data_IF_981797255683
#
_entry.id   IF_981797255683
#
_cell.length_a   1.000
_cell.length_b   1.000
_cell.length_c   1.000
_cell.angle_alpha   90.00
_cell.angle_beta   90.00
_cell.angle_gamma   90.00
#
_symmetry.space_group_name_H-M   'P 1'
#
loop_
_entity.id
_entity.type
_entity.pdbx_description
1 polymer ?
#
# COMPACT_ATOMS: atom_id res chain seq x y z
N UNK A 1 51.98 -4.53 -84.23
CA UNK A 1 51.14 -3.58 -83.81
C UNK A 1 49.70 -3.88 -83.18
N UNK A 2 49.29 -4.37 -81.97
CA UNK A 2 48.00 -4.90 -81.53
C UNK A 2 48.09 -4.55 -80.03
N UNK A 3 47.30 -3.05 -79.59
CA UNK A 3 47.31 -3.11 -77.66
C UNK A 3 46.11 -3.94 -77.32
N UNK A 4 46.83 -4.50 -76.16
CA UNK A 4 46.42 -5.16 -75.08
C UNK A 4 45.67 -4.33 -74.20
N UNK A 5 44.39 -4.01 -73.68
CA UNK A 5 44.15 -3.23 -72.75
C UNK A 5 43.67 -4.25 -71.64
N UNK A 6 44.47 -3.98 -70.40
CA UNK A 6 44.24 -4.05 -69.00
C UNK A 6 42.97 -4.04 -68.59
N UNK A 7 42.18 -4.42 -68.18
CA UNK A 7 40.74 -4.00 -67.64
C UNK A 7 41.53 -4.19 -66.04
N UNK A 8 41.39 -3.74 -64.92
CA UNK A 8 41.43 -3.86 -63.87
C UNK A 8 40.22 -4.08 -63.01
N UNK A 9 39.64 -5.42 -62.75
CA UNK A 9 38.75 -5.60 -61.87
C UNK A 9 39.00 -5.05 -60.37
N UNK A 10 38.12 -4.03 -59.89
CA UNK A 10 38.13 -3.51 -58.63
C UNK A 10 37.26 -4.21 -57.50
N UNK A 11 37.54 -5.23 -56.75
CA UNK A 11 36.35 -6.06 -56.00
C UNK A 11 36.35 -5.30 -54.68
N UNK A 12 34.76 -4.71 -55.14
CA UNK A 12 34.60 -3.80 -53.73
C UNK A 12 34.30 -4.46 -52.58
N UNK A 13 35.18 -5.15 -51.36
CA UNK A 13 34.29 -6.15 -50.56
C UNK A 13 33.49 -4.93 -49.43
N UNK A 14 32.10 -5.33 -49.55
CA UNK A 14 31.20 -5.04 -48.97
C UNK A 14 31.18 -5.50 -47.32
N UNK A 15 31.83 -5.16 -46.55
CA UNK A 15 31.81 -5.28 -44.85
C UNK A 15 30.43 -5.69 -44.26
N UNK A 16 29.97 -6.60 -44.77
CA UNK A 16 28.67 -6.65 -43.77
C UNK A 16 28.61 -6.19 -42.53
N UNK A 17 28.58 -5.40 -41.53
CA UNK A 17 28.62 -5.94 -39.96
C UNK A 17 27.73 -6.34 -40.00
N UNK A 18 27.26 -7.32 -39.25
CA UNK A 18 26.20 -7.68 -38.69
C UNK A 18 26.30 -7.61 -37.40
N UNK A 19 25.48 -6.33 -36.98
CA UNK A 19 25.46 -6.16 -35.61
C UNK A 19 24.42 -7.22 -35.06
N UNK A 20 25.20 -8.12 -34.15
CA UNK A 20 24.33 -8.89 -33.67
C UNK A 20 23.81 -7.65 -32.40
N UNK A 21 22.19 -7.92 -32.81
CA UNK A 21 21.46 -7.64 -31.39
C UNK A 21 21.53 -8.54 -30.23
N UNK A 22 22.10 -7.70 -29.04
CA UNK A 22 22.45 -8.91 -27.97
C UNK A 22 20.19 -9.17 -27.72
N UNK A 23 19.68 -9.73 -27.86
CA UNK A 23 18.72 -10.00 -26.99
C UNK A 23 18.26 -8.72 -25.89
N UNK A 24 17.66 -8.44 -25.54
CA UNK A 24 17.34 -8.22 -23.91
C UNK A 24 17.00 -8.85 -22.90
N UNK A 25 17.69 -8.63 -21.84
CA UNK A 25 17.33 -9.75 -20.70
C UNK A 25 15.55 -9.35 -20.34
N UNK A 26 14.99 -10.30 -20.29
CA UNK A 26 13.54 -10.08 -19.55
C UNK A 26 13.88 -9.99 -17.78
N UNK A 27 12.73 -9.42 -17.27
CA UNK A 27 12.68 -9.26 -16.08
C UNK A 27 11.54 -9.55 -15.69
N UNK A 28 10.68 -10.61 -15.51
CA UNK A 28 8.84 -10.82 -14.93
C UNK A 28 8.78 -9.72 -13.60
N UNK A 29 7.53 -8.99 -13.46
CA UNK A 29 7.61 -7.85 -12.62
C UNK A 29 5.89 -8.41 -11.91
N UNK A 30 5.50 -9.75 -11.20
CA UNK A 30 4.43 -9.93 -11.03
C UNK A 30 3.52 -8.56 -10.16
N UNK A 31 2.04 -7.95 -10.02
CA UNK A 31 1.62 -7.03 -9.47
C UNK A 31 0.26 -7.03 -9.14
N UNK A 32 -0.12 -6.58 -8.39
CA UNK A 32 -1.73 -6.63 -7.78
C UNK A 32 -2.65 -5.17 -8.26
N UNK A 33 -1.52 -4.52 -9.27
CA UNK A 33 -2.40 -3.26 -9.31
C UNK A 33 -3.39 -3.13 -10.49
N UNK A 34 -4.44 -2.94 -10.51
CA UNK A 34 -5.59 -2.81 -11.56
C UNK A 34 -5.77 -1.15 -11.73
N UNK A 35 -6.92 -1.03 -12.31
CA UNK A 35 -7.54 -0.01 -13.09
C UNK A 35 -6.38 1.39 -13.24
N UNK A 36 -6.50 2.50 -12.66
CA UNK A 36 -5.73 3.70 -13.03
C UNK A 36 -4.38 2.99 -12.74
N UNK A 37 -4.11 2.71 -11.45
CA UNK A 37 -2.87 2.16 -10.50
C UNK A 37 -1.76 1.56 -11.80
N UNK A 38 -2.78 0.53 -12.35
CA UNK A 38 -2.37 -0.34 -13.19
C UNK A 38 -1.71 -0.04 -14.50
N UNK A 39 -2.28 0.58 -15.03
CA UNK A 39 -2.00 2.06 -16.10
C UNK A 39 -1.09 3.05 -16.13
N UNK A 40 -0.73 3.23 -14.89
CA UNK A 40 0.54 4.42 -14.30
C UNK A 40 1.81 3.19 -14.62
N UNK A 41 1.53 1.74 -14.03
CA UNK A 41 2.42 0.79 -13.57
C UNK A 41 3.16 0.66 -14.59
N UNK A 42 1.95 0.25 -15.37
CA UNK A 42 2.46 -0.25 -17.16
C UNK A 42 3.26 1.19 -18.02
N UNK A 43 2.97 2.35 -17.59
CA UNK A 43 3.66 3.66 -18.40
C UNK A 43 5.32 3.44 -17.62
N UNK A 44 5.03 3.64 -16.02
CA UNK A 44 6.60 3.52 -15.69
C UNK A 44 7.12 2.50 -16.25
N UNK A 45 6.78 1.25 -16.46
CA UNK A 45 7.78 -0.03 -16.93
C UNK A 45 8.18 0.21 -18.23
N UNK A 46 7.14 1.14 -19.05
CA UNK A 46 7.30 1.15 -20.50
C UNK A 46 8.15 2.09 -20.83
N UNK A 47 8.48 3.36 -19.63
CA UNK A 47 9.29 4.74 -19.89
C UNK A 47 10.72 4.02 -19.24
N UNK A 48 11.17 3.15 -18.30
CA UNK A 48 12.25 2.26 -18.06
C UNK A 48 12.61 1.54 -19.22
N UNK A 49 11.39 0.49 -19.84
CA UNK A 49 12.09 0.20 -21.09
C UNK A 49 12.54 0.64 -22.24
N UNK A 50 12.02 2.18 -22.43
CA UNK A 50 12.45 3.02 -23.69
C UNK A 50 14.09 3.72 -23.32
N UNK A 51 14.35 3.44 -22.01
CA UNK A 51 15.24 4.49 -21.97
C UNK A 51 16.35 4.13 -21.79
N UNK A 52 16.69 2.49 -21.91
CA UNK A 52 17.89 1.70 -22.19
C UNK A 52 17.88 0.62 -23.34
N UNK A 53 18.84 0.23 -23.33
CA UNK A 53 18.62 -1.15 -24.48
C UNK A 53 19.19 -2.74 -23.83
N UNK A 54 19.33 -2.80 -22.39
CA UNK A 54 19.68 -4.31 -21.90
C UNK A 54 19.14 -4.94 -21.57
N UNK A 55 17.68 -4.42 -20.99
CA UNK A 55 16.22 -4.99 -20.19
C UNK A 55 15.27 -4.81 -20.77
N UNK A 56 14.23 -5.35 -20.26
CA UNK A 56 13.25 -5.50 -20.85
C UNK A 56 12.03 -6.04 -19.48
N UNK A 57 11.67 -4.67 -18.81
CA UNK A 57 11.03 -5.25 -17.23
C UNK A 57 9.22 -5.73 -18.00
N UNK A 58 8.90 -6.66 -17.66
CA UNK A 58 7.56 -7.05 -18.34
C UNK A 58 6.67 -6.92 -17.29
N UNK A 59 5.38 -6.09 -16.67
CA UNK A 59 4.69 -6.24 -15.74
C UNK A 59 3.64 -7.34 -15.88
N UNK A 60 2.78 -8.10 -15.10
CA UNK A 60 2.21 -9.16 -15.15
C UNK A 60 1.31 -9.26 -14.29
N UNK A 61 -0.02 -8.66 -14.31
CA UNK A 61 -1.43 -8.40 -13.58
C UNK A 61 -1.65 -10.00 -12.64
N UNK A 62 -1.69 -9.95 -11.69
CA UNK A 62 -1.77 -11.52 -10.53
C UNK A 62 -3.03 -10.99 -9.91
N UNK A 63 -4.26 -10.47 -9.92
CA UNK A 63 -5.27 -10.14 -9.30
C UNK A 63 -4.71 -9.05 -8.02
N UNK A 64 -5.84 -9.77 -6.96
CA UNK A 64 -5.44 -8.78 -5.87
C UNK A 64 -4.57 -9.45 -4.76
N UNK A 65 -3.91 -8.51 -3.94
CA UNK A 65 -2.10 -8.62 -3.59
C UNK A 65 -2.51 -10.30 -3.00
N UNK A 66 -3.45 -10.71 -1.84
CA UNK A 66 -3.82 -11.67 -1.26
C UNK A 66 -3.61 -12.75 -2.56
N UNK A 67 -3.90 -12.40 -3.65
CA UNK A 67 -3.90 -13.80 -4.92
C UNK A 67 -2.42 -13.39 -5.02
N UNK A 68 -2.03 -12.66 -5.78
CA UNK A 68 -0.54 -12.31 -5.94
C UNK A 68 0.24 -12.85 -4.93
N UNK A 69 0.28 -12.30 -3.66
CA UNK A 69 1.15 -13.62 -2.81
C UNK A 69 0.88 -15.01 -3.06
N UNK A 70 -0.21 -15.31 -3.00
CA UNK A 70 -0.35 -17.00 -3.25
C UNK A 70 0.05 -17.61 -4.20
N UNK A 71 -0.07 -16.85 -5.48
CA UNK A 71 0.44 -17.25 -7.00
C UNK A 71 2.33 -17.05 -6.84
N UNK A 72 3.09 -16.16 -5.81
CA UNK A 72 4.21 -15.82 -5.81
C UNK A 72 4.70 -17.20 -4.88
N UNK A 73 3.96 -17.39 -3.75
CA UNK A 73 4.53 -18.81 -3.21
C UNK A 73 4.41 -20.30 -4.03
N UNK A 74 3.00 -20.27 -5.04
CA UNK A 74 3.09 -21.67 -5.49
C UNK A 74 4.05 -21.59 -6.67
N UNK A 75 4.20 -20.55 -6.97
CA UNK A 75 5.22 -20.72 -8.41
C UNK A 75 6.56 -20.53 -7.72
N UNK A 76 7.12 -20.18 -6.72
CA UNK A 76 8.83 -20.59 -5.98
C UNK A 76 8.79 -21.95 -5.92
N UNK A 77 7.68 -22.46 -5.13
CA UNK A 77 7.84 -24.11 -5.07
C UNK A 77 7.94 -25.18 -6.13
N UNK A 78 6.92 -24.38 -7.29
CA UNK A 78 7.69 -25.11 -8.47
C UNK A 78 8.85 -24.58 -9.31
N UNK A 79 9.75 -23.19 -9.09
CA UNK A 79 10.95 -23.16 -9.44
C UNK A 79 10.29 -22.10 -11.07
N UNK A 80 9.39 -21.31 -10.57
CA UNK A 80 8.16 -20.86 -11.92
C UNK A 80 7.95 -19.24 -11.62
N UNK A 81 9.10 -18.87 -9.99
CA UNK A 81 8.38 -17.58 -9.65
C UNK A 81 8.93 -16.51 -10.56
N UNK A 82 8.56 -15.37 -10.26
CA UNK A 82 8.92 -14.02 -11.51
C UNK A 82 10.50 -13.52 -10.80
N UNK A 83 11.45 -12.92 -11.34
CA UNK A 83 12.44 -11.83 -10.79
C UNK A 83 11.50 -11.14 -9.46
N UNK A 84 10.57 -9.93 -10.33
CA UNK A 84 10.67 -9.19 -9.05
C UNK A 84 8.70 -9.65 -8.42
N UNK A 85 8.63 -9.55 -7.34
CA UNK A 85 6.56 -10.25 -6.80
C UNK A 85 6.60 -8.64 -5.91
N UNK A 86 5.38 -7.90 -6.37
CA UNK A 86 4.67 -6.95 -5.26
C UNK A 86 4.18 -7.62 -4.47
N UNK A 87 4.08 -7.55 -2.87
CA UNK A 87 3.96 -7.92 -1.71
C UNK A 87 3.33 -6.98 -0.99
N UNK A 88 2.12 -6.61 -0.30
CA UNK A 88 1.50 -5.68 0.71
C UNK A 88 1.83 -6.03 1.68
N UNK A 89 2.20 -4.92 2.54
CA UNK A 89 2.28 -4.73 3.81
C UNK A 89 2.21 -6.25 5.06
N UNK A 90 1.16 -6.47 5.20
CA UNK A 90 0.78 -7.67 5.71
C UNK A 90 1.79 -9.05 5.36
N UNK A 91 1.92 -8.75 3.86
CA UNK A 91 2.75 -10.13 3.44
C UNK A 91 4.77 -9.99 4.17
N UNK A 92 4.52 -8.85 4.30
CA UNK A 92 6.13 -8.85 4.95
C UNK A 92 6.79 -9.70 5.98
N UNK A 93 5.95 -9.74 6.99
CA UNK A 93 6.52 -11.26 8.31
C UNK A 93 6.34 -12.41 7.48
N UNK A 94 5.50 -12.73 6.47
CA UNK A 94 5.74 -13.92 5.55
C UNK A 94 6.83 -13.88 4.80
N UNK A 95 7.13 -12.88 4.08
CA UNK A 95 8.02 -13.08 3.18
C UNK A 95 9.75 -12.88 4.22
N UNK A 96 9.71 -11.95 5.32
CA UNK A 96 11.16 -12.19 5.93
C UNK A 96 11.64 -13.84 6.52
N UNK A 97 10.62 -14.60 6.56
CA UNK A 97 10.56 -15.64 7.28
C UNK A 97 10.73 -16.97 6.35
N UNK A 98 10.57 -16.23 5.06
CA UNK A 98 11.14 -17.44 3.63
C UNK A 98 12.49 -17.48 3.82
N UNK A 99 12.96 -18.01 4.13
CA UNK A 99 14.47 -18.25 4.53
C UNK A 99 14.91 -18.55 3.11
N UNK A 100 15.93 -18.42 2.55
CA UNK A 100 16.39 -18.32 1.34
C UNK A 100 15.33 -18.12 -0.07
N UNK A 101 14.27 -17.72 -0.08
CA UNK A 101 13.29 -17.43 -1.37
C UNK A 101 13.51 -15.92 -1.47
N UNK A 102 13.88 -15.22 -1.19
CA UNK A 102 14.29 -13.77 -1.08
C UNK A 102 15.66 -13.21 -1.38
N UNK A 103 15.88 -12.77 -2.30
CA UNK A 103 17.45 -11.66 -2.29
C UNK A 103 17.01 -10.08 -2.19
N UNK A 104 17.64 -10.00 -0.91
CA UNK A 104 17.30 -9.02 -0.38
C UNK A 104 17.96 -7.72 -0.94
N UNK A 105 17.32 -6.43 -1.39
CA UNK A 105 17.35 -5.64 -2.02
C UNK A 105 18.36 -4.57 -1.69
N UNK A 106 19.25 -4.75 -0.61
CA UNK A 106 20.33 -3.86 -0.54
C UNK A 106 21.49 -4.87 -0.97
N UNK A 107 21.14 -6.17 -0.41
CA UNK A 107 22.53 -6.94 -1.18
C UNK A 107 22.42 -7.00 -2.75
N UNK A 108 21.69 -7.26 -2.99
CA UNK A 108 21.09 -6.99 -4.82
C UNK A 108 21.60 -5.81 -5.60
N UNK A 109 21.31 -4.64 -5.03
CA UNK A 109 21.87 -3.70 -5.85
C UNK A 109 23.06 -2.99 -5.10
N UNK A 110 23.93 -3.43 -4.12
CA UNK A 110 25.51 -3.69 -4.06
C UNK A 110 26.24 -4.46 -4.87
N UNK A 111 25.44 -5.83 -5.06
CA UNK A 111 26.40 -6.99 -5.92
C UNK A 111 26.22 -6.36 -7.29
N UNK A 112 25.29 -5.70 -7.97
CA UNK A 112 25.31 -5.01 -9.30
C UNK A 112 25.46 -3.28 -9.30
N UNK A 113 26.48 -3.58 -8.18
CA UNK A 113 27.21 -1.85 -8.59
C UNK A 113 26.04 -0.59 -8.23
N UNK A 114 24.68 -1.12 -7.97
CA UNK A 114 23.68 0.14 -8.43
C UNK A 114 23.73 1.17 -7.00
N UNK A 115 23.34 2.79 -7.11
CA UNK A 115 23.55 3.46 -6.29
C UNK A 115 22.60 2.90 -5.47
N UNK A 116 22.13 3.21 -3.95
CA UNK A 116 21.61 2.56 -2.72
C UNK A 116 21.63 3.63 -1.80
N UNK A 117 20.40 4.44 -1.57
CA UNK A 117 20.86 5.60 -0.28
C UNK A 117 19.05 5.02 0.48
N UNK A 118 19.57 4.02 1.58
CA UNK A 118 18.56 3.69 2.82
C UNK A 118 18.02 5.05 3.42
N UNK A 119 18.82 6.30 3.56
CA UNK A 119 18.51 7.31 4.16
C UNK A 119 17.70 7.93 3.63
N UNK A 120 17.68 8.09 2.75
CA UNK A 120 17.24 8.86 1.28
C UNK A 120 15.38 8.72 1.72
N UNK A 121 14.93 7.46 2.01
CA UNK A 121 13.50 6.87 1.99
C UNK A 121 12.78 7.68 3.41
N UNK A 122 11.69 7.66 3.75
CA UNK A 122 10.84 8.48 4.67
C UNK A 122 10.96 7.40 5.84
N UNK A 123 11.37 7.71 6.84
CA UNK A 123 11.45 6.84 8.05
C UNK A 123 10.27 5.10 8.51
N UNK A 124 8.98 5.98 8.46
CA UNK A 124 8.01 5.29 8.90
C UNK A 124 8.52 3.86 7.41
N UNK A 125 8.66 4.04 6.04
CA UNK A 125 8.79 3.17 5.25
C UNK A 125 10.31 2.53 5.51
N UNK A 126 11.05 2.96 5.93
CA UNK A 126 12.16 2.31 6.29
C UNK A 126 12.45 1.19 7.55
N UNK A 127 11.65 1.90 8.30
CA UNK A 127 11.45 0.94 10.09
C UNK A 127 10.48 0.21 9.57
N UNK A 128 9.64 -0.13 8.45
CA UNK A 128 8.18 -1.31 7.91
C UNK A 128 9.14 -2.80 7.27
N UNK A 129 10.38 -2.14 6.21
CA UNK A 129 10.69 -3.00 5.32
C UNK A 129 12.42 -3.26 5.86
N UNK A 130 13.03 -2.81 6.82
CA UNK A 130 14.16 -3.72 7.58
C UNK A 130 14.24 -4.82 8.22
N UNK A 131 14.99 -5.08 8.21
CA UNK A 131 15.53 -6.27 9.16
C UNK A 131 15.95 -5.45 10.83
N UNK A 132 16.69 -6.82 11.52
CA UNK A 132 17.06 -6.22 13.11
C UNK A 132 18.48 -5.31 13.01
N UNK A 133 18.89 -5.90 11.76
CA UNK A 133 20.19 -4.81 11.46
C UNK A 133 20.03 -3.32 10.48
N UNK A 134 18.75 -2.89 10.59
CA UNK A 134 18.27 -1.74 9.71
C UNK A 134 18.38 -2.24 8.18
N UNK A 135 18.95 -3.38 7.60
CA UNK A 135 19.38 -3.46 6.15
C UNK A 135 17.40 -3.36 5.83
N UNK A 136 17.57 -2.67 4.51
CA UNK A 136 15.81 -2.83 4.08
C UNK A 136 15.91 -3.90 2.73
N UNK A 137 15.19 -4.65 2.87
CA UNK A 137 15.13 -6.36 2.75
C UNK A 137 13.94 -6.13 0.94
N UNK A 138 13.44 -5.14 0.72
CA UNK A 138 12.46 -4.83 -0.53
C UNK A 138 12.62 -3.23 -0.76
N UNK A 139 12.20 -3.56 -2.13
CA UNK A 139 12.08 -2.07 -2.77
C UNK A 139 11.46 -1.51 -2.38
N UNK A 140 10.99 -0.33 -1.95
CA UNK A 140 9.69 0.48 -1.59
C UNK A 140 9.18 1.17 -2.58
N UNK A 141 8.19 1.06 -2.43
CA UNK A 141 7.43 1.57 -4.29
C UNK A 141 6.09 2.34 -3.74
N UNK A 142 5.12 1.00 -3.63
CA UNK A 142 3.87 2.25 -3.06
C UNK A 142 3.24 2.08 -2.15
N UNK A 143 3.58 3.15 -0.70
CA UNK A 143 3.66 3.19 0.36
C UNK A 143 2.37 4.18 1.02
N UNK A 144 1.07 3.84 1.47
CA UNK A 144 0.02 4.42 1.77
C UNK A 144 -0.84 4.57 3.04
N UNK A 145 -0.85 5.64 3.69
CA UNK A 145 -2.01 5.04 4.80
C UNK A 145 -3.50 5.96 4.31
N UNK A 146 -4.36 5.41 5.42
CA UNK A 146 -5.53 5.66 5.40
C UNK A 146 -5.65 7.04 5.74
N UNK A 147 -6.68 7.56 5.02
CA UNK A 147 -7.08 8.72 5.04
C UNK A 147 -8.38 9.47 5.19
N UNK A 148 -9.43 10.34 5.00
CA UNK A 148 -10.65 10.59 5.15
C UNK A 148 -11.32 11.37 3.81
N UNK A 149 -11.95 10.87 3.12
CA UNK A 149 -12.21 11.89 1.89
C UNK A 149 -13.66 12.54 2.54
N UNK A 150 -14.15 13.58 1.76
CA UNK A 150 -15.46 13.66 2.70
C UNK A 150 -16.29 14.83 1.53
N UNK A 151 -17.25 14.74 1.34
CA UNK A 151 -18.16 15.32 0.08
C UNK A 151 -18.67 17.00 0.86
N UNK A 152 -18.08 18.07 0.65
CA UNK A 152 -18.17 19.20 1.05
C UNK A 152 -19.72 19.82 0.77
N UNK A 153 -19.88 19.34 -0.26
CA UNK A 153 -21.38 19.90 -1.06
C UNK A 153 -22.42 19.04 -0.12
N UNK A 154 -22.19 17.92 0.35
CA UNK A 154 -23.26 17.31 1.76
C UNK A 154 -23.57 17.79 2.64
N UNK A 155 -22.00 18.81 3.32
CA UNK A 155 -21.75 19.34 4.60
C UNK A 155 -22.45 20.57 4.51
N UNK A 156 -22.09 21.38 3.54
CA UNK A 156 -22.60 22.81 3.35
C UNK A 156 -24.40 22.32 3.36
N UNK A 157 -24.63 20.96 2.52
CA UNK A 157 -26.08 21.42 2.60
C UNK A 157 -27.36 20.84 4.01
N UNK A 158 -25.93 20.28 4.70
CA UNK A 158 -26.30 20.21 6.19
C UNK A 158 -26.04 21.02 7.35
N UNK A 159 -25.44 22.50 7.07
CA UNK A 159 -25.31 23.55 7.46
C UNK A 159 -24.35 23.34 8.22
N UNK A 160 -23.39 22.31 7.77
CA UNK A 160 -21.78 22.16 7.86
C UNK A 160 -20.93 23.25 7.27
N UNK A 161 -19.97 23.72 8.22
CA UNK A 161 -19.11 24.15 7.38
C UNK A 161 -18.28 23.26 6.66
N UNK A 162 -18.14 23.60 5.35
CA UNK A 162 -17.71 22.11 4.37
C UNK A 162 -15.75 22.27 4.13
N UNK A 163 -15.64 23.22 4.67
CA UNK A 163 -13.99 23.20 5.07
C UNK A 163 -13.30 22.59 6.39
N UNK A 164 -14.15 22.24 7.08
CA UNK A 164 -13.89 21.71 8.73
C UNK A 164 -14.32 20.13 8.80
N UNK A 165 -13.53 19.43 8.22
CA UNK A 165 -13.57 17.81 8.84
C UNK A 165 -14.12 17.58 10.00
N UNK A 166 -14.33 16.45 10.35
CA UNK A 166 -14.84 15.97 11.89
C UNK A 166 -13.55 15.20 12.14
N UNK A 167 -12.68 15.68 13.24
CA UNK A 167 -11.56 14.87 14.30
C UNK A 167 -11.57 14.04 14.66
N UNK A 168 -12.68 14.16 15.15
CA UNK A 168 -12.88 12.79 16.32
C UNK A 168 -14.54 12.11 15.97
N UNK A 169 -14.12 10.78 16.43
CA UNK A 169 -15.67 9.75 16.63
C UNK A 169 -16.56 10.29 16.82
N UNK A 170 -16.59 11.13 17.85
CA UNK A 170 -18.10 11.94 18.03
C UNK A 170 -18.46 12.82 17.35
N UNK A 171 -17.73 13.38 16.88
CA UNK A 171 -18.13 15.10 15.35
C UNK A 171 -18.21 13.66 14.20
N UNK A 172 -17.43 12.78 13.75
CA UNK A 172 -18.45 11.79 12.65
C UNK A 172 -19.50 11.54 13.22
N UNK A 173 -19.61 10.71 14.03
CA UNK A 173 -21.43 11.02 14.20
C UNK A 173 -21.76 11.68 14.45
N UNK A 174 -21.70 12.64 14.90
CA UNK A 174 -22.52 14.02 14.70
C UNK A 174 -22.73 14.49 13.68
N UNK A 175 -21.90 14.60 12.61
CA UNK A 175 -21.86 15.34 11.47
C UNK A 175 -22.56 14.26 10.57
N UNK A 176 -22.28 12.94 10.69
CA UNK A 176 -23.20 11.80 10.29
C UNK A 176 -24.66 12.06 10.04
N UNK A 177 -25.22 12.34 11.09
CA UNK A 177 -26.52 12.27 11.94
C UNK A 177 -27.15 13.40 11.00
N UNK A 178 -26.23 14.75 11.37
CA UNK A 178 -27.09 16.00 10.85
C UNK A 178 -27.22 15.98 9.26
N UNK A 179 -25.80 15.19 8.30
CA UNK A 179 -25.74 14.56 7.01
C UNK A 179 -27.36 14.16 6.43
N UNK A 180 -27.40 12.73 7.56
CA UNK A 180 -28.54 12.25 6.78
C UNK A 180 -30.13 12.77 7.44
N UNK A 181 -29.79 13.35 8.42
CA UNK A 181 -31.59 14.29 8.90
C UNK A 181 -31.95 15.23 8.01
N UNK A 182 -30.91 16.08 7.00
CA UNK A 182 -30.86 16.83 6.32
C UNK A 182 -31.41 16.35 4.98
N UNK A 183 -30.97 14.88 4.77
CA UNK A 183 -31.01 14.82 3.55
C UNK A 183 -30.38 14.58 2.53
N UNK A 184 -29.06 15.50 2.81
CA UNK A 184 -27.87 15.31 2.07
C UNK A 184 -27.32 14.16 1.70
N UNK A 185 -26.88 13.61 2.25
CA UNK A 185 -26.85 11.52 1.64
C UNK A 185 -27.04 10.80 2.62
N UNK A 186 -27.52 9.55 1.69
CA UNK A 186 -28.46 8.29 2.45
C UNK A 186 -27.65 7.76 3.41
N UNK A 187 -25.97 7.59 3.70
CA UNK A 187 -25.36 7.63 4.76
C UNK A 187 -24.33 7.96 5.26
N UNK A 188 -23.70 8.83 6.37
CA UNK A 188 -22.99 9.62 7.06
C UNK A 188 -21.48 9.28 6.35
N UNK A 189 -21.30 7.91 6.83
CA UNK A 189 -19.80 7.21 5.99
C UNK A 189 -19.65 5.99 6.20
N UNK A 190 -18.94 5.50 4.69
CA UNK A 190 -18.41 4.28 4.46
C UNK A 190 -17.05 3.90 4.58
N UNK A 191 -16.11 2.83 4.85
CA UNK A 191 -15.02 2.48 4.56
C UNK A 191 -14.38 1.56 3.77
N UNK A 192 -13.51 1.16 3.69
CA UNK A 192 -12.72 0.16 2.50
C UNK A 192 -11.67 -0.54 3.72
N UNK A 193 -11.21 -1.45 3.79
CA UNK A 193 -10.01 -2.58 4.24
C UNK A 193 -10.44 -1.96 5.85
N UNK A 194 -11.99 -2.77 6.58
CA UNK A 194 -12.20 -2.71 7.74
C UNK A 194 -11.11 -3.24 8.70
N UNK A 195 -10.28 -4.05 8.74
CA UNK A 195 -9.11 -4.58 9.07
C UNK A 195 -8.03 -3.32 9.27
N UNK A 196 -7.77 -2.94 8.38
CA UNK A 196 -6.23 -2.13 8.11
C UNK A 196 -6.79 -1.16 9.04
N UNK A 197 -8.18 -0.07 8.58
CA UNK A 197 -8.82 0.97 9.24
C UNK A 197 -9.33 1.30 10.52
N UNK A 198 -10.17 0.30 10.76
CA UNK A 198 -10.99 0.16 11.57
C UNK A 198 -10.63 -0.64 12.99
N UNK A 199 -9.43 -1.05 12.78
CA UNK A 199 -8.84 -2.20 14.17
C UNK A 199 -7.42 -1.84 14.19
N UNK A 200 -6.65 -1.89 12.47
CA UNK A 200 -4.87 -2.23 12.70
C UNK A 200 -4.58 -0.35 13.48
N UNK A 201 -4.91 0.53 12.28
CA UNK A 201 -4.99 2.04 12.42
C UNK A 201 -5.45 2.72 13.53
N UNK A 202 -7.46 1.74 13.77
CA UNK A 202 -7.52 2.72 15.18
C UNK A 202 -6.43 2.55 16.39
N UNK A 203 -5.49 1.54 16.73
CA UNK A 203 -4.72 0.72 17.92
C UNK A 203 -3.76 1.70 17.63
N UNK A 204 -2.78 1.71 16.47
CA UNK A 204 -1.76 2.70 16.15
C UNK A 204 -2.02 4.15 16.66
N UNK A 205 -3.52 4.98 16.11
CA UNK A 205 -3.53 6.10 16.08
C UNK A 205 -3.86 6.39 17.98
N UNK A 206 -4.09 5.32 18.42
CA UNK A 206 -4.59 5.46 20.15
C UNK A 206 -3.37 4.66 20.99
N UNK A 207 -2.25 4.01 20.24
CA UNK A 207 -1.07 3.95 21.23
C UNK A 207 -1.35 2.49 21.45
N UNK A 208 -2.37 1.83 21.14
CA UNK A 208 -2.66 0.98 21.46
C UNK A 208 -1.97 -0.50 21.04
N UNK A 209 -1.69 -1.70 21.69
CA UNK A 209 -0.95 -2.83 21.35
C UNK A 209 -1.12 -3.59 20.43
N UNK A 210 -1.09 -4.26 19.65
CA UNK A 210 -1.53 -4.35 18.10
C UNK A 210 -1.35 -6.51 18.24
N UNK A 211 -0.37 -6.22 19.04
CA UNK A 211 0.26 -8.14 19.48
C UNK A 211 1.58 -7.56 20.49
N UNK A 212 1.96 -8.66 20.92
CA UNK A 212 3.09 -9.10 21.45
C UNK A 212 4.26 -8.48 20.88
N UNK A 213 5.41 -8.40 21.46
CA UNK A 213 7.11 -8.00 20.96
C UNK A 213 7.03 -7.13 19.78
N UNK A 214 6.25 -5.85 20.35
CA UNK A 214 6.08 -4.36 19.90
C UNK A 214 5.69 -4.60 17.95
N UNK A 215 4.46 -5.51 18.15
CA UNK A 215 3.19 -5.62 17.51
C UNK A 215 4.40 -6.27 16.33
N UNK A 216 4.82 -7.45 16.81
CA UNK A 216 5.71 -8.56 15.76
C UNK A 216 6.92 -8.28 15.40
N UNK A 217 7.67 -7.06 15.53
CA UNK A 217 8.82 -6.48 15.53
C UNK A 217 10.45 -7.30 15.68
N UNK A 218 9.49 -7.49 17.15
CA UNK A 218 10.27 -8.43 18.10
C UNK A 218 10.29 -10.36 17.43
N UNK A 219 10.27 -10.57 16.16
CA UNK A 219 10.22 -11.67 15.95
C UNK A 219 9.09 -13.03 15.85
N UNK A 220 9.40 -14.17 15.62
CA UNK A 220 8.38 -15.56 16.37
C UNK A 220 8.18 -15.32 18.11
N UNK A 221 7.33 -16.27 18.77
CA UNK A 221 6.70 -16.01 19.66
C UNK A 221 5.74 -14.90 20.24
N UNK A 222 5.59 -14.59 18.70
CA UNK A 222 4.44 -13.22 19.56
C UNK A 222 2.64 -13.62 19.30
N UNK A 223 1.91 -12.98 20.09
CA UNK A 223 0.61 -13.09 20.24
C UNK A 223 -0.04 -12.22 20.10
N UNK A 224 -1.32 -11.92 19.24
CA UNK A 224 -2.57 -10.71 19.06
C UNK A 224 -2.90 -10.65 20.26
N UNK A 225 -3.02 -9.51 20.34
CA UNK A 225 -4.07 -8.80 21.88
C UNK A 225 -5.08 -7.29 21.71
N UNK A 226 -5.26 -7.34 20.06
CA UNK A 226 -6.07 -6.44 19.63
C UNK A 226 -8.14 -6.25 20.11
N UNK A 227 -7.91 -7.21 21.05
CA UNK A 227 -9.15 -7.24 22.09
C UNK A 227 -9.34 -6.28 23.20
N UNK A 228 -8.69 -5.70 23.02
CA UNK A 228 -8.85 -4.51 24.42
C UNK A 228 -9.90 -3.54 23.92
N UNK A 229 -10.63 -2.73 25.25
CA UNK A 229 -11.77 -1.77 25.77
C UNK A 229 -12.22 -1.11 24.77
N UNK A 230 -11.26 -0.76 24.38
CA UNK A 230 -11.53 0.47 22.70
C UNK A 230 -11.84 -0.23 21.61
N UNK A 231 -11.12 -0.75 21.24
CA UNK A 231 -11.32 -2.06 20.15
C UNK A 231 -12.34 -2.60 20.61
N UNK A 232 -13.12 -2.78 21.11
CA UNK A 232 -14.67 -3.73 21.43
C UNK A 232 -15.39 -2.31 21.00
N UNK A 233 -15.51 -1.84 21.71
CA UNK A 233 -16.13 -0.48 21.68
C UNK A 233 -16.12 0.51 20.20
N UNK A 234 -15.45 0.22 20.06
CA UNK A 234 -15.43 0.85 18.17
C UNK A 234 -16.59 -0.40 17.33
N UNK A 235 -15.57 -1.23 17.61
CA UNK A 235 -16.92 -2.26 16.58
C UNK A 235 -17.96 -2.17 17.31
N UNK A 236 -18.33 -1.80 18.33
CA UNK A 236 -20.02 -1.91 19.07
C UNK A 236 -20.63 -0.95 18.41
N UNK A 237 -19.89 0.35 18.23
CA UNK A 237 -19.97 1.57 18.03
C UNK A 237 -20.27 1.24 16.20
N UNK A 238 -19.66 1.23 15.38
CA UNK A 238 -19.56 0.71 14.25
C UNK A 238 -20.74 -0.24 13.64
N UNK A 239 -21.24 -1.33 14.63
CA UNK A 239 -22.73 -2.15 14.49
C UNK A 239 -23.92 -0.86 14.72
N UNK A 240 -23.90 -0.53 15.72
CA UNK A 240 -24.65 0.59 16.16
C UNK A 240 -25.11 1.45 15.38
N UNK A 241 -23.79 2.23 14.71
CA UNK A 241 -23.72 3.10 13.63
C UNK A 241 -24.83 3.00 12.15
N UNK A 242 -24.09 1.35 11.76
CA UNK A 242 -24.85 0.33 11.13
C UNK A 242 -26.35 0.57 11.11
N UNK A 243 -27.31 0.38 12.09
CA UNK A 243 -28.05 0.13 12.10
C UNK A 243 -28.72 1.16 12.44
N UNK A 244 -28.84 2.31 12.67
CA UNK A 244 -28.96 3.82 12.71
C UNK A 244 -28.85 4.56 10.95
N UNK A 245 -28.08 3.71 10.63
CA UNK A 245 -28.14 4.19 8.66
C UNK A 245 -26.86 5.23 8.94
N UNK A 246 -26.23 5.73 9.31
CA UNK A 246 -25.36 6.55 10.28
C UNK A 246 -23.79 5.56 8.86
N UNK A 247 -23.43 4.53 9.21
CA UNK A 247 -22.51 3.74 8.73
C UNK A 247 -22.86 2.95 7.68
N UNK A 248 -22.22 2.64 6.50
CA UNK A 248 -22.40 1.48 5.64
C UNK A 248 -21.32 0.68 5.58
N UNK A 249 -21.37 -0.36 5.54
CA UNK A 249 -20.14 -1.39 4.75
C UNK A 249 -19.68 -1.43 4.04
N UNK A 250 -18.50 -1.56 3.10
CA UNK A 250 -18.01 -1.72 2.65
C UNK A 250 -18.00 -2.78 1.81
N UNK A 251 -17.97 -3.81 2.54
CA UNK A 251 -17.51 -5.26 1.86
C UNK A 251 -16.55 -5.81 3.06
N UNK A 252 -15.98 -7.05 2.89
CA UNK A 252 -15.23 -7.80 3.42
C UNK A 252 -13.40 -7.32 2.36
N UNK A 253 -12.22 -7.65 2.73
CA UNK A 253 -10.96 -7.49 2.80
C UNK A 253 -10.92 -6.13 1.87
N UNK A 254 -10.64 -5.65 0.90
CA UNK A 254 -10.67 -4.22 0.68
C UNK A 254 -11.77 -3.19 0.72
N UNK A 255 -12.96 -3.88 0.90
CA UNK A 255 -14.01 -3.49 1.03
C UNK A 255 -14.77 -3.00 -0.69
N UNK A 256 -14.92 -3.32 -1.24
CA UNK A 256 -15.18 -3.15 -2.90
C UNK A 256 -16.32 -2.64 -3.35
N UNK A 257 -17.33 -2.50 -2.17
CA UNK A 257 -18.36 -1.79 -2.42
C UNK A 257 -18.56 -0.54 -1.69
N UNK A 258 -17.46 0.01 -0.79
CA UNK A 258 -17.00 1.34 -0.28
C UNK A 258 -17.08 2.43 -1.46
N UNK A 259 -15.66 2.46 -2.53
CA UNK A 259 -15.74 3.42 -3.29
C UNK A 259 -17.07 3.92 -4.15
N UNK A 260 -17.91 3.14 -4.96
CA UNK A 260 -19.09 3.30 -5.53
C UNK A 260 -20.06 4.05 -4.27
N UNK A 261 -19.84 3.74 -3.19
CA UNK A 261 -21.00 4.49 -1.86
C UNK A 261 -20.44 6.14 -2.07
N UNK A 262 -19.20 5.97 -2.14
CA UNK A 262 -18.62 7.77 -2.21
C UNK A 262 -18.76 7.95 -2.98
N UNK A 263 -18.77 7.92 -4.05
CA UNK A 263 -18.46 8.16 -5.88
C UNK A 263 -19.53 8.99 -6.38
N UNK A 264 -20.73 7.97 -6.03
CA UNK A 264 -22.14 8.12 -6.24
C UNK A 264 -22.94 9.95 -4.94
N UNK A 265 -22.01 9.40 -4.18
CA UNK A 265 -22.75 10.74 -3.23
C UNK A 265 -23.87 10.13 -1.91
N UNK A 266 -23.68 8.24 -2.05
CA UNK A 266 -24.59 8.39 -1.26
C UNK A 266 -24.43 7.85 0.17
N UNK A 267 -22.50 7.93 0.45
CA UNK A 267 -22.15 8.25 1.62
C UNK A 267 -21.38 9.10 1.45
N UNK A 268 -21.52 10.44 2.76
CA UNK A 268 -20.82 11.18 2.61
C UNK A 268 -19.47 11.40 3.14
N UNK A 269 -18.69 10.90 3.90
CA UNK A 269 -17.97 10.52 4.46
C UNK A 269 -16.82 9.00 3.95
N UNK A 270 -15.59 9.00 3.08
CA UNK A 270 -15.33 8.15 2.93
C UNK A 270 -13.92 7.92 3.57
N UNK A 271 -13.43 6.68 4.41
CA UNK A 271 -12.35 6.17 4.89
C UNK A 271 -11.17 5.08 4.03
N UNK A 272 -10.44 5.70 3.39
CA UNK A 272 -9.55 4.63 2.54
C UNK A 272 -8.28 5.07 2.33
N UNK A 273 -7.24 4.01 1.77
CA UNK A 273 -6.58 4.57 1.28
C UNK A 273 -5.77 5.70 0.91
N UNK A 274 -4.73 6.59 0.80
CA UNK A 274 -4.22 7.36 0.04
C UNK A 274 -4.19 7.56 -1.13
N UNK A 275 -3.95 6.37 -1.52
CA UNK A 275 -4.06 5.57 -3.05
C UNK A 275 -5.33 5.61 -3.67
N UNK A 276 -6.59 5.81 -2.72
CA UNK A 276 -7.92 6.20 -3.36
C UNK A 276 -7.79 7.02 -4.15
N UNK A 277 -6.69 8.70 -4.08
CA UNK A 277 -7.36 9.55 -4.55
C UNK A 277 -7.65 9.57 -5.79
N UNK A 278 -6.47 8.64 -6.75
CA UNK A 278 -7.15 8.60 -8.48
C UNK A 278 -8.32 8.64 -8.27
N UNK A 279 -9.09 6.99 -7.97
CA UNK A 279 -10.30 6.72 -8.20
C UNK A 279 -11.60 7.94 -7.96
N UNK A 280 -11.23 8.71 -6.62
CA UNK A 280 -11.50 9.31 -6.03
C UNK A 280 -12.19 10.99 -6.92
N UNK A 281 -10.71 11.81 -7.45
CA UNK A 281 -10.84 12.15 -8.61
C UNK A 281 -11.34 12.25 -9.62
N UNK A 282 -11.33 11.17 -9.97
CA UNK A 282 -12.02 10.89 -11.46
C UNK A 282 -13.29 10.39 -11.37
N UNK A 283 -13.74 10.01 -10.75
CA UNK A 283 -15.38 9.28 -10.02
C UNK A 283 -16.09 10.18 -9.51
N UNK A 284 -15.88 10.84 -8.30
CA UNK A 284 -16.43 11.39 -7.53
C UNK A 284 -17.25 13.03 -8.20
N UNK A 285 -17.38 12.85 -9.41
CA UNK A 285 -17.54 13.97 -10.22
C UNK A 285 -18.51 15.12 -9.63
N UNK A 286 -19.42 14.52 -9.09
CA UNK A 286 -20.69 15.12 -8.85
C UNK A 286 -20.79 16.29 -7.74
N UNK A 287 -19.60 16.37 -6.57
CA UNK A 287 -19.65 17.20 -5.58
C UNK A 287 -17.79 17.46 -5.48
N UNK A 288 -17.93 18.80 -4.74
CA UNK A 288 -16.26 19.06 -4.38
C UNK A 288 -15.79 17.89 -2.96
N UNK A 289 -14.93 17.76 -3.52
CA UNK A 289 -13.91 16.51 -2.29
C UNK A 289 -13.07 17.16 -1.20
N UNK A 290 -13.17 16.88 -0.07
CA UNK A 290 -12.52 17.43 1.02
C UNK A 290 -11.27 15.91 1.52
N UNK A 291 -10.60 16.52 2.03
CA UNK A 291 -9.56 15.68 2.50
C UNK A 291 -8.76 15.89 3.89
N UNK A 292 -8.99 14.82 4.70
CA UNK A 292 -8.87 15.14 6.49
C UNK A 292 -8.10 13.61 7.03
N UNK A 293 -7.24 13.80 8.27
CA UNK A 293 -6.52 12.73 9.03
C UNK A 293 -7.91 11.59 9.35
N UNK A 294 -7.44 10.61 9.35
CA UNK A 294 -8.58 9.62 10.22
C UNK A 294 -8.66 10.19 11.50
N UNK A 295 -10.01 10.19 12.38
CA UNK A 295 -10.60 10.70 13.29
C UNK A 295 -10.00 9.97 14.41
N UNK A 296 -10.44 10.60 15.40
CA UNK A 296 -9.83 9.53 17.27
C UNK A 296 -10.71 9.54 17.74
N UNK A 297 -10.40 8.54 18.94
CA UNK A 297 -11.25 9.25 20.41
C UNK A 297 -10.55 9.96 21.57
N UNK A 298 -10.94 11.70 21.26
CA UNK A 298 -10.66 12.18 22.46
C UNK A 298 -10.37 12.11 23.53
N UNK A 299 -11.50 11.37 24.08
CA UNK A 299 -11.30 10.45 25.35
C UNK A 299 -10.66 9.34 26.02
N UNK A 300 -9.97 8.97 24.93
CA UNK A 300 -9.32 7.86 25.01
C UNK A 300 -7.60 8.38 24.58
N UNK A 301 -7.42 9.22 24.31
CA UNK A 301 -6.46 9.83 23.87
C UNK A 301 -5.93 11.56 23.70
N UNK A 302 -5.24 12.09 24.30
CA UNK A 302 -5.37 13.95 23.99
C UNK A 302 -4.86 14.33 22.53
N UNK A 303 -3.80 13.51 21.97
CA UNK A 303 -3.08 13.45 20.96
C UNK A 303 -3.21 12.36 20.25
N UNK A 304 -3.98 12.45 18.78
CA UNK A 304 -3.52 10.96 17.95
C UNK A 304 -1.79 10.69 17.71
N UNK A 305 -1.12 9.31 17.94
CA UNK A 305 -0.56 9.26 17.63
C UNK A 305 -0.20 9.37 15.74
N UNK A 306 0.32 8.69 15.11
CA UNK A 306 0.66 8.72 13.60
C UNK A 306 0.17 7.32 13.17
N UNK A 307 -0.55 7.00 11.79
CA UNK A 307 -0.98 5.95 11.40
C UNK A 307 0.25 5.18 11.02
N UNK A 308 -0.31 4.01 10.74
CA UNK A 308 0.77 3.01 10.08
C UNK A 308 0.31 2.62 8.66
N UNK A 309 1.82 2.47 7.92
CA UNK A 309 1.78 1.92 6.47
C UNK A 309 0.47 1.08 6.05
N UNK A 310 0.50 1.49 4.85
CA UNK A 310 -0.03 0.36 3.96
C UNK A 310 0.71 0.46 2.56
N UNK A 311 0.19 -0.61 1.57
CA UNK A 311 0.32 -0.42 0.31
C UNK A 311 1.67 -1.62 -0.08
N UNK A 312 2.42 -1.75 -0.49
CA UNK A 312 3.22 -2.68 -0.74
C UNK A 312 4.73 -2.18 -1.46
N UNK A 313 5.51 -3.45 -1.23
CA UNK A 313 7.29 -3.28 -2.16
C UNK A 313 7.32 -4.31 -2.70
N UNK A 314 8.40 -4.38 -3.47
CA UNK A 314 8.74 -5.05 -4.19
C UNK A 314 9.72 -6.01 -3.74
N UNK A 315 10.02 -7.41 -4.03
CA UNK A 315 10.94 -8.01 -3.14
C UNK A 315 11.44 -9.04 -4.47
N UNK A 316 12.56 -9.32 -4.74
CA UNK A 316 13.35 -10.05 -5.92
C UNK A 316 12.90 -11.26 -4.90
N UNK A 317 12.99 -12.60 -6.04
CA UNK A 317 13.13 -13.41 -6.10
C UNK A 317 14.15 -14.36 -6.36
N UNK A 318 14.69 -15.41 -5.30
CA UNK A 318 15.87 -15.99 -5.68
C UNK A 318 15.72 -17.27 -6.63
N UNK A 319 16.63 -17.47 -7.62
CA UNK A 319 16.71 -18.86 -8.61
C UNK A 319 16.41 -18.00 -9.94
N UNK A 320 16.95 -16.87 -9.90
CA UNK A 320 17.24 -16.11 -11.12
C UNK A 320 18.66 -16.36 -11.79
N UNK A 321 18.89 -15.48 -13.15
CA UNK A 321 20.03 -15.47 -13.97
C UNK A 321 20.65 -14.13 -13.32
N UNK A 322 21.90 -14.05 -12.86
CA UNK A 322 22.84 -12.67 -12.94
C UNK A 322 22.22 -11.81 -13.69
N UNK A 323 22.06 -11.84 -15.12
CA UNK A 323 21.46 -10.97 -15.80
C UNK A 323 20.04 -10.40 -15.39
N UNK A 324 19.02 -11.34 -15.05
CA UNK A 324 17.54 -10.72 -14.69
C UNK A 324 18.24 -9.97 -13.42
N UNK A 325 18.70 -10.30 -12.41
CA UNK A 325 19.22 -9.86 -11.29
C UNK A 325 19.78 -8.10 -11.57
N UNK A 326 20.56 -8.06 -12.74
CA UNK A 326 21.26 -6.96 -13.13
C UNK A 326 19.93 -6.18 -13.65
N UNK A 327 18.85 -7.07 -14.31
CA UNK A 327 18.23 -5.83 -14.74
C UNK A 327 16.73 -5.23 -13.85
N UNK A 328 16.45 -6.27 -12.59
CA UNK A 328 16.00 -5.43 -11.47
C UNK A 328 16.49 -4.90 -10.71
N UNK A 329 18.19 -4.78 -10.52
CA UNK A 329 18.77 -3.85 -10.08
C UNK A 329 18.56 -2.08 -10.91
N UNK A 330 18.96 -2.54 -12.24
CA UNK A 330 18.60 -0.88 -12.76
C UNK A 330 17.18 -0.60 -12.94
N UNK A 331 16.24 -1.71 -12.71
CA UNK A 331 14.82 -0.87 -12.64
C UNK A 331 14.76 -0.51 -11.59
N UNK A 332 15.54 -1.00 -10.51
CA UNK A 332 15.06 -0.27 -8.96
C UNK A 332 15.69 0.99 -8.96
N UNK A 333 16.86 1.16 -9.40
CA UNK A 333 17.62 2.37 -9.57
C UNK A 333 16.82 3.81 -10.27
N UNK A 334 16.32 2.95 -11.49
CA UNK A 334 15.26 3.83 -12.32
C UNK A 334 13.90 4.71 -10.93
N UNK A 335 13.37 3.55 -10.55
CA UNK A 335 12.58 3.56 -9.39
C UNK A 335 13.16 4.35 -8.28
N UNK A 336 13.82 4.65 -8.38
CA UNK A 336 14.22 5.44 -7.16
C UNK A 336 14.95 7.30 -7.43
N UNK A 337 14.37 7.50 -8.82
CA UNK A 337 14.52 8.94 -8.91
C UNK A 337 13.58 9.55 -8.33
N UNK A 338 13.94 10.90 -8.03
CA UNK A 338 12.83 11.61 -7.41
C UNK A 338 12.02 12.06 -8.49
N UNK A 339 12.17 11.96 -9.60
CA UNK A 339 11.05 12.21 -10.72
C UNK A 339 9.99 11.15 -11.18
N UNK A 340 10.64 10.18 -11.01
CA UNK A 340 9.30 8.87 -10.98
C UNK A 340 9.03 8.48 -9.93
N UNK A 341 9.25 8.90 -8.56
CA UNK A 341 8.45 8.81 -7.68
C UNK A 341 7.46 9.82 -7.16
N UNK A 342 7.83 11.24 -7.85
CA UNK A 342 7.17 12.09 -7.51
C UNK A 342 5.62 12.02 -8.75
N UNK A 343 6.11 11.64 -9.49
CA UNK A 343 5.42 11.39 -10.93
C UNK A 343 4.49 10.60 -10.25
N UNK A 344 4.75 9.63 -9.61
CA UNK A 344 3.81 8.09 -8.87
C UNK A 344 3.09 8.80 -7.92
N UNK A 345 3.90 9.26 -7.20
CA UNK A 345 2.80 10.43 -6.18
C UNK A 345 1.65 11.17 -6.19
N UNK A 346 1.80 12.37 -7.09
CA UNK A 346 1.12 12.81 -7.61
C UNK A 346 -0.04 12.56 -8.76
N UNK A 347 0.44 11.40 -9.34
CA UNK A 347 -0.76 10.57 -9.77
C UNK A 347 -1.83 9.66 -9.19
N UNK A 348 -1.27 8.87 -8.34
CA UNK A 348 -2.17 8.03 -7.40
C UNK A 348 -2.22 8.52 -5.83
N UNK A 349 -2.21 9.04 -5.37
CA UNK A 349 -1.75 9.43 -4.03
C UNK A 349 -1.11 8.46 -2.99
N UNK A 350 -0.39 7.52 -3.78
CA UNK A 350 0.83 7.06 -2.40
C UNK A 350 2.02 8.41 -1.80
N UNK A 351 2.51 7.68 -1.04
CA UNK A 351 3.10 8.64 -0.15
C UNK A 351 4.43 8.79 -1.45
N UNK A 352 4.80 10.60 -1.25
CA UNK A 352 6.32 10.37 -1.63
C UNK A 352 7.37 9.52 -1.02
N UNK A 353 7.50 8.35 -1.19
CA UNK A 353 8.47 7.27 -0.56
C UNK A 353 9.74 7.92 -0.06
N UNK A 354 10.37 9.00 -0.38
CA UNK A 354 11.71 9.61 -0.25
C UNK A 354 11.40 11.13 0.22
N UNK A 355 12.09 11.32 0.71
CA UNK A 355 12.31 13.31 1.12
C UNK A 355 12.73 13.98 -0.06
N UNK A 356 13.61 13.44 -0.88
CA UNK A 356 13.82 13.87 -2.41
C UNK A 356 12.63 13.95 -3.20
N UNK A 357 11.50 13.26 -3.39
CA UNK A 357 10.09 13.36 -4.12
C UNK A 357 9.50 14.24 -3.50
N UNK A 358 9.32 13.80 -2.20
CA UNK A 358 8.85 14.95 -1.41
C UNK A 358 9.39 16.67 -1.66
N UNK A 359 9.86 17.30 -1.37
CA UNK A 359 10.81 18.51 -1.84
C UNK A 359 11.08 18.89 -2.86
N UNK A 360 10.50 17.71 -4.21
CA UNK A 360 10.51 17.79 -5.89
C UNK A 360 9.25 17.84 -5.28
N UNK A 361 8.27 17.55 -5.12
CA UNK A 361 6.66 18.30 -5.31
C UNK A 361 6.39 19.42 -4.64
N UNK A 362 7.04 19.68 -3.37
CA UNK A 362 7.05 20.95 -2.88
C UNK A 362 7.34 22.05 -3.97
N UNK A 363 8.89 21.82 -4.84
CA UNK A 363 9.32 22.78 -5.62
C UNK A 363 8.55 22.93 -6.80
N UNK A 364 7.57 21.99 -6.86
CA UNK A 364 6.98 21.87 -8.51
C UNK A 364 5.83 22.97 -7.94
N UNK A 365 5.16 23.08 -6.98
CA UNK A 365 4.19 24.09 -5.90
C UNK A 365 3.16 23.09 -6.05
N UNK A 366 3.32 21.65 -6.03
CA UNK A 366 1.91 20.70 -6.28
C UNK A 366 0.71 20.87 -4.73
N UNK A 367 1.46 21.16 -3.76
CA UNK A 367 0.50 20.62 -2.91
C UNK A 367 -0.29 21.50 -2.95
N UNK A 368 0.31 23.04 -3.05
CA UNK A 368 -0.21 24.07 -3.36
C UNK A 368 -1.46 24.00 -3.94
N UNK A 369 -1.05 23.62 -5.00
CA UNK A 369 -2.28 23.43 -6.09
C UNK A 369 -3.46 22.37 -5.88
N UNK A 370 -2.64 21.46 -5.08
CA UNK A 370 -3.91 20.35 -4.81
C UNK A 370 -3.64 19.99 -3.43
N UNK A 371 -4.85 20.64 -2.71
CA UNK A 371 -5.13 20.82 -1.19
C UNK A 371 -5.25 19.18 -0.79
N UNK A 372 -4.70 18.91 0.42
CA UNK A 372 -5.22 17.56 0.65
C UNK A 372 -4.12 16.46 0.60
N UNK A 373 -3.43 16.73 -0.58
CA UNK A 373 -2.43 15.81 -1.11
C UNK A 373 -1.27 15.49 -0.21
N UNK A 374 -1.33 16.44 0.68
CA UNK A 374 -0.19 16.35 1.86
C UNK A 374 -0.26 15.50 3.45
N UNK A 375 -2.19 15.19 3.43
CA UNK A 375 -2.60 14.65 4.53
C UNK A 375 -1.87 13.37 4.67
N UNK A 376 -1.81 12.31 3.83
CA UNK A 376 -1.12 11.44 4.10
C UNK A 376 0.35 11.18 4.79
N UNK A 377 1.10 12.05 4.66
CA UNK A 377 2.97 12.35 4.90
C UNK A 377 2.75 12.69 5.85
N UNK A 378 1.67 14.15 6.18
CA UNK A 378 1.58 14.24 7.41
C UNK A 378 1.06 13.75 8.94
N UNK A 379 -0.01 12.58 8.48
CA UNK A 379 -0.64 12.00 9.19
C UNK A 379 0.51 10.74 9.62
N UNK A 380 0.92 10.20 8.48
CA UNK A 380 2.14 8.98 9.04
C UNK A 380 3.50 9.28 9.41
N UNK A 381 4.04 10.93 9.69
CA UNK A 381 4.79 11.22 10.02
C UNK A 381 4.91 11.72 11.27
N UNK A 382 3.39 11.77 11.80
CA UNK A 382 3.30 12.71 13.17
C UNK A 382 4.09 12.34 14.47
N UNK A 383 4.85 12.71 14.89
CA UNK A 383 5.63 12.52 15.86
C UNK A 383 6.52 11.46 15.71
N UNK A 384 7.13 10.77 16.82
CA UNK A 384 7.75 10.01 16.59
C UNK A 384 7.12 8.53 16.89
N UNK A 385 6.63 7.58 15.94
CA UNK A 385 5.78 5.98 16.24
C UNK A 385 6.88 5.83 17.66
N UNK A 386 5.71 5.00 18.15
CA UNK A 386 5.76 4.34 19.31
C UNK A 386 6.09 2.62 19.12
N UNK A 387 6.40 1.81 20.09
CA UNK A 387 6.21 0.39 20.20
C UNK A 387 4.79 -0.31 19.08
N UNK A 388 3.82 0.67 19.57
CA UNK A 388 2.40 -0.25 18.95
C UNK A 388 2.21 0.69 17.99
N UNK A 389 2.66 2.09 17.21
CA UNK A 389 2.51 2.72 15.85
C UNK A 389 3.58 2.66 14.94
N UNK A 390 4.71 1.95 15.15
CA UNK A 390 5.87 1.69 14.17
C UNK A 390 5.08 0.81 12.54
N UNK A 391 4.26 0.26 13.02
CA UNK A 391 3.31 -0.99 12.04
C UNK A 391 2.99 -1.79 13.00
N UNK A 392 3.00 -3.40 11.72
CA UNK A 392 2.53 -4.21 12.48
C UNK A 392 2.90 -5.77 11.58
N UNK A 393 3.75 -6.41 12.00
CA UNK A 393 4.97 -7.28 11.28
C UNK A 393 4.57 -8.73 11.90
N UNK A 394 3.58 -9.61 11.45
CA UNK A 394 3.90 -11.01 11.97
C UNK A 394 3.25 -11.68 10.43
N UNK A 395 3.66 -12.98 10.78
CA UNK A 395 3.26 -14.26 9.68
C UNK A 395 1.75 -13.85 9.39
N UNK A 396 1.65 -14.67 8.09
CA UNK A 396 0.49 -14.96 7.94
C UNK A 396 -0.62 -14.17 8.06
N UNK A 397 -0.42 -13.19 8.36
CA UNK A 397 -1.67 -11.66 9.01
C UNK A 397 -2.60 -11.50 7.67
N UNK A 398 -2.06 -11.42 6.54
CA UNK A 398 -3.49 -12.18 5.19
C UNK A 398 -4.79 -12.83 5.86
N UNK A 399 -4.31 -14.37 6.47
CA UNK A 399 -5.51 -15.21 6.73
C UNK A 399 -6.18 -14.64 8.24
N UNK A 400 -5.07 -13.78 8.90
CA UNK A 400 -5.69 -13.22 9.97
C UNK A 400 -6.67 -12.17 10.22
N UNK A 401 -6.38 -11.41 8.53
CA UNK A 401 -7.64 -10.41 8.35
C UNK A 401 -8.60 -11.02 7.76
N UNK A 402 -8.85 -12.03 7.07
CA UNK A 402 -10.09 -12.96 6.32
C UNK A 402 -10.55 -13.19 7.83
N UNK A 403 -9.88 -13.70 8.66
CA UNK A 403 -10.90 -13.80 10.16
C UNK A 403 -11.28 -12.59 11.07
N UNK A 404 -10.69 -11.23 11.27
CA UNK A 404 -11.14 -10.13 11.68
C UNK A 404 -12.41 -9.91 10.77
N UNK A 405 -12.32 -9.77 9.34
CA UNK A 405 -13.18 -9.46 8.55
C UNK A 405 -14.66 -10.49 8.85
N UNK A 406 -14.64 -11.58 8.90
CA UNK A 406 -15.50 -12.63 9.24
C UNK A 406 -16.24 -12.37 10.69
N UNK A 407 -15.11 -11.86 11.61
CA UNK A 407 -15.91 -11.76 13.06
C UNK A 407 -16.86 -10.13 12.89
N UNK A 408 -15.88 -9.45 12.31
CA UNK A 408 -16.48 -8.36 11.98
C UNK A 408 -17.87 -8.15 11.58
N UNK A 409 -18.52 -8.71 10.57
CA UNK A 409 -19.40 -9.11 9.52
C UNK A 409 -20.40 -10.13 10.89
N UNK A 410 -20.00 -10.54 12.08
CA UNK A 410 -20.86 -11.18 12.74
C UNK A 410 -21.31 -9.98 13.96
N UNK A 411 -20.26 -9.23 14.36
CA UNK A 411 -21.40 -7.78 15.01
C UNK A 411 -21.89 -6.88 14.12
N UNK A 412 -21.44 -6.58 12.85
CA UNK A 412 -22.72 -5.86 12.17
C UNK A 412 -24.09 -6.87 12.29
N UNK A 413 -23.96 -7.81 11.83
CA UNK A 413 -25.28 -9.04 11.98
C UNK A 413 -25.95 -9.19 13.10
N UNK A 414 -24.92 -8.42 14.51
CA UNK A 414 -25.97 -8.32 15.75
C UNK A 414 -25.58 -9.95 16.44
N UNK A 415 -25.12 -11.01 15.70
CA UNK A 415 -24.77 -12.01 16.30
C UNK A 415 -23.51 -12.09 17.37
N UNK A 416 -22.58 -11.48 17.62
CA UNK A 416 -22.25 -11.14 18.13
C UNK A 416 -21.76 -9.69 19.09
N UNK A 417 -21.16 -9.34 20.24
CA UNK A 417 -20.62 -8.16 20.56
C UNK A 417 -19.30 -7.96 19.86
N UNK A 418 -18.88 -6.79 20.15
CA UNK A 418 -17.84 -6.38 19.78
C UNK A 418 -16.34 -7.10 20.36
N UNK A 419 -16.38 -6.94 21.66
CA UNK A 419 -16.02 -7.95 22.45
C UNK A 419 -15.35 -9.56 22.27
N UNK A 420 -17.01 -10.35 22.11
CA UNK A 420 -17.29 -11.06 21.96
C UNK A 420 -15.99 -11.61 20.37
N UNK A 421 -15.96 -10.79 19.59
CA UNK A 421 -16.06 -11.44 18.24
C UNK A 421 -14.57 -10.97 18.07
N UNK A 422 -13.95 -9.61 18.87
CA UNK A 422 -12.17 -9.99 18.93
C UNK A 422 -11.47 -10.95 19.95
N UNK A 423 -12.58 -10.96 20.60
CA UNK A 423 -11.96 -12.13 21.38
C UNK A 423 -11.33 -13.63 20.78
N UNK A 424 -12.57 -13.41 19.75
CA UNK A 424 -12.55 -14.94 18.98
C UNK A 424 -11.21 -14.81 18.12
N UNK A 425 -11.38 -13.50 17.50
CA UNK A 425 -10.44 -13.41 16.14
C UNK A 425 -9.10 -13.38 16.91
N UNK A 426 -8.96 -12.68 17.88
CA UNK A 426 -7.65 -12.92 18.73
C UNK A 426 -7.15 -14.43 18.43
N UNK A 427 -8.16 -15.04 19.29
CA UNK A 427 -7.96 -16.72 19.77
C UNK A 427 -7.64 -16.99 18.17
N UNK A 428 -8.15 -17.51 16.85
CA UNK A 428 -8.22 -17.78 15.85
C UNK A 428 -6.55 -17.34 14.90
N UNK A 429 -6.38 -16.03 15.44
CA UNK A 429 -5.43 -15.23 14.77
C UNK A 429 -4.27 -15.89 15.24
N UNK A 430 -4.62 -15.99 16.65
CA UNK A 430 -3.07 -16.65 17.04
C UNK A 430 -3.17 -18.14 17.11
N UNK A 431 -3.78 -19.40 16.62
CA UNK A 431 -3.61 -20.24 15.94
C UNK A 431 -2.99 -20.40 14.63
N UNK A 432 -3.35 -19.63 13.89
CA UNK A 432 -3.13 -19.59 12.61
C UNK A 432 -1.18 -18.88 12.69
N UNK A 433 -1.20 -17.98 13.91
CA UNK A 433 0.46 -17.42 14.08
C UNK A 433 1.52 -18.88 14.80
N UNK A 434 0.84 -19.84 15.61
CA UNK A 434 1.65 -20.74 15.99
C UNK A 434 1.64 -21.61 14.89
N UNK A 435 0.73 -21.61 14.29
CA UNK A 435 1.22 -22.75 12.77
C UNK A 435 2.29 -22.27 11.86
N UNK A 436 2.19 -20.66 11.78
CA UNK A 436 3.58 -19.82 10.98
C UNK A 436 5.04 -20.16 11.73
N UNK A 437 4.40 -19.97 12.92
CA UNK A 437 5.85 -20.29 13.57
C UNK A 437 6.35 -21.58 13.50
N UNK A 438 5.31 -22.82 13.90
CA UNK A 438 5.79 -23.88 13.68
C UNK A 438 6.52 -24.40 12.63
N UNK A 439 6.02 -23.42 10.98
CA UNK A 439 6.50 -23.89 9.78
C UNK A 439 7.78 -23.42 9.55
N UNK A 440 8.30 -21.94 10.22
CA UNK A 440 9.60 -21.37 10.36
C UNK A 440 10.52 -21.66 11.01
N UNK A 441 9.96 -22.24 12.42
CA UNK A 441 11.54 -22.58 13.35
C UNK A 441 13.19 -22.76 12.86
#
# INVERSE_FOLDING_TARGET
MKNLNRVGLAALSLALSTSVALAQTEVTWWHAMGGELGTKLEEIAANFNASQSDYVVTPVFKGSYAETLTAAIAAFRANEQPAIVQVFEVGTGTMMAAKGAVYPVYQLMADNNQPWDPAGFLAPVTGYYSDVDGNILSMPFNSSTPIMYYNKDAFEAAGLDPEVAPKTWAEVEEFSKKIVDAGAAKCGFTTGWVSWIQTENLSAIHDLPYGTLQNGFGGLGTEFTFNGDLQARHWDNLAKWSQEGVFKYGGPAGGADAPPLFYTGECAIYMNSSASRAGVIENATGFEVGFAPLPYYDDAIAEPKNSIIGGATLWVLNGKSDEEYAGAAAFFTYLSQPEVQADWHQYTGYLPITNAAFELGESQGYYAENPGSDIAIQQITRGTPSDNSKGIRFGNLTQVRDVIDQEFEAVLGGSKSGQDALDSAVARGNEILREFEAANQ
#
